data_IF_018231003749
#
_entry.id   IF_018231003749
#
_cell.length_a   1.000
_cell.length_b   1.000
_cell.length_c   1.000
_cell.angle_alpha   90.00
_cell.angle_beta   90.00
_cell.angle_gamma   90.00
#
_symmetry.space_group_name_H-M   'P 1'
#
loop_
_entity.id
_entity.type
_entity.pdbx_description
1 polymer ?
#
# COMPACT_ATOMS: atom_id res chain seq x y z
N UNK A 1 25.24 6.89 -3.92
CA UNK A 1 24.21 7.74 -3.40
C UNK A 1 23.35 7.09 -2.42
N UNK A 2 23.64 7.86 -1.21
CA UNK A 2 23.07 6.93 -0.18
C UNK A 2 21.65 7.67 -0.11
N UNK A 3 20.27 6.84 -0.81
CA UNK A 3 18.98 7.47 -0.60
C UNK A 3 18.54 6.40 0.65
N UNK A 4 17.88 6.85 1.34
CA UNK A 4 17.06 6.67 2.71
C UNK A 4 15.65 6.38 2.15
N UNK A 5 15.22 5.16 2.03
CA UNK A 5 13.84 4.52 2.26
C UNK A 5 13.10 5.07 3.28
N UNK A 6 11.96 5.99 2.63
CA UNK A 6 11.23 6.53 3.84
C UNK A 6 9.77 5.65 4.27
N UNK A 7 9.74 4.97 3.22
CA UNK A 7 8.45 4.22 3.63
C UNK A 7 8.43 2.72 2.25
N UNK A 8 7.14 2.18 3.22
CA UNK A 8 8.03 0.46 2.73
C UNK A 8 6.17 0.05 2.50
N UNK A 9 5.95 -0.80 1.50
CA UNK A 9 4.61 -1.56 1.10
C UNK A 9 4.64 -2.68 1.07
N UNK A 10 3.88 -3.62 1.74
CA UNK A 10 3.97 -4.67 1.72
C UNK A 10 2.52 -4.94 1.36
N UNK A 11 2.08 -5.79 0.89
CA UNK A 11 0.83 -6.46 0.05
C UNK A 11 0.54 -7.21 -1.17
N UNK A 12 -0.61 -7.70 -0.95
CA UNK A 12 -0.75 -8.49 -2.56
C UNK A 12 -1.55 -7.04 -3.28
N UNK A 13 -0.75 -6.93 -4.42
CA UNK A 13 -1.21 -5.76 -5.23
C UNK A 13 -1.66 -6.36 -6.78
N UNK A 14 -3.27 -6.22 -7.70
CA UNK A 14 -2.95 -7.09 -8.69
C UNK A 14 -1.90 -6.40 -9.46
N UNK A 15 -1.39 -5.61 -9.14
CA UNK A 15 -0.29 -5.30 -10.04
C UNK A 15 0.70 -5.85 -10.17
N UNK A 16 1.11 -7.09 -8.81
CA UNK A 16 1.65 -8.14 -8.89
C UNK A 16 1.76 -9.31 -9.25
N UNK A 17 0.49 -9.45 -9.72
CA UNK A 17 0.07 -10.50 -10.58
C UNK A 17 -0.27 -10.58 -11.85
N UNK A 18 -0.24 -9.51 -12.38
CA UNK A 18 -0.12 -9.00 -13.57
C UNK A 18 0.79 -9.07 -14.48
N UNK A 19 1.93 -8.34 -13.39
CA UNK A 19 3.24 -8.58 -13.93
C UNK A 19 4.32 -9.61 -13.57
N UNK A 20 3.90 -10.61 -12.70
CA UNK A 20 4.96 -11.86 -12.70
C UNK A 20 3.76 -12.92 -13.30
N UNK A 21 2.89 -13.35 -13.68
CA UNK A 21 1.87 -14.10 -14.37
C UNK A 21 1.35 -13.77 -15.73
N UNK A 22 1.68 -12.33 -16.25
CA UNK A 22 1.20 -12.50 -17.62
C UNK A 22 2.56 -12.29 -17.83
N UNK A 23 3.81 -11.91 -17.52
CA UNK A 23 4.70 -11.26 -18.24
C UNK A 23 4.51 -9.85 -18.82
N UNK A 24 4.04 -8.89 -18.36
CA UNK A 24 3.42 -7.89 -18.31
C UNK A 24 4.90 -6.85 -17.82
N UNK A 25 4.66 -5.44 -18.57
CA UNK A 25 5.85 -4.52 -17.86
C UNK A 25 6.05 -4.30 -16.57
N UNK A 26 6.83 -4.40 -15.91
CA UNK A 26 6.94 -4.09 -14.38
C UNK A 26 5.59 -2.97 -13.80
N UNK A 27 4.89 -3.39 -12.81
CA UNK A 27 3.96 -1.58 -12.75
C UNK A 27 4.59 -0.86 -11.80
N UNK A 28 3.95 0.38 -12.45
CA UNK A 28 4.21 1.68 -12.16
C UNK A 28 3.99 2.23 -10.32
N UNK A 29 4.51 1.51 -9.56
CA UNK A 29 3.95 1.87 -7.98
C UNK A 29 4.03 3.18 -7.57
N UNK A 30 3.53 4.19 -7.75
CA UNK A 30 3.67 5.69 -6.81
C UNK A 30 3.68 5.71 -5.59
N UNK A 31 3.65 4.63 -4.75
CA UNK A 31 3.12 4.19 -3.15
C UNK A 31 4.10 3.01 -2.32
N UNK A 32 5.13 2.45 -3.30
CA UNK A 32 5.51 1.38 -2.67
C UNK A 32 6.73 1.66 -2.28
N UNK A 33 7.07 2.04 -2.48
CA UNK A 33 8.90 2.75 -1.69
C UNK A 33 9.18 4.14 -2.08
N UNK A 34 9.21 5.18 -1.16
CA UNK A 34 9.52 6.49 -1.61
C UNK A 34 10.29 6.91 -0.88
N UNK A 35 11.85 7.54 -1.27
CA UNK A 35 12.55 7.84 -0.87
C UNK A 35 12.82 9.08 0.05
N UNK A 36 13.80 9.78 0.15
CA UNK A 36 13.97 11.07 0.92
C UNK A 36 13.58 12.42 -0.50
N UNK A 37 13.97 11.90 -1.46
CA UNK A 37 13.16 12.84 -2.65
C UNK A 37 11.65 12.88 -2.98
N UNK A 38 11.48 12.24 -2.53
CA UNK A 38 9.80 11.72 -3.08
C UNK A 38 9.71 11.09 -4.13
N UNK A 39 10.66 10.36 -4.68
CA UNK A 39 10.21 9.31 -5.61
C UNK A 39 10.25 7.74 -5.05
N UNK A 40 9.13 7.41 -5.97
CA UNK A 40 8.94 6.09 -5.61
C UNK A 40 9.38 5.06 -7.07
N UNK A 41 9.70 4.06 -6.25
CA UNK A 41 10.27 2.59 -6.79
C UNK A 41 10.25 1.59 -6.25
N UNK A 42 10.29 0.19 -7.25
CA UNK A 42 10.07 -0.99 -6.74
C UNK A 42 11.24 -1.40 -6.31
N UNK A 43 11.50 -2.00 -5.20
CA UNK A 43 12.61 -2.35 -4.35
C UNK A 43 12.94 -3.98 -4.35
N UNK A 44 11.60 -4.65 -4.67
CA UNK A 44 11.76 -5.96 -4.74
C UNK A 44 10.19 -6.38 -4.66
N UNK A 45 10.86 -7.86 -5.19
CA UNK A 45 8.97 -8.75 -5.19
C UNK A 45 9.07 -9.92 -4.50
N UNK A 46 8.43 -10.52 -3.85
CA UNK A 46 8.35 -11.65 -2.81
C UNK A 46 7.46 -12.07 -3.16
N UNK A 47 7.65 -13.71 -3.71
CA UNK A 47 6.38 -14.72 -3.84
C UNK A 47 6.56 -15.41 -2.83
N UNK A 48 5.47 -15.41 -1.92
CA UNK A 48 5.24 -16.32 -1.05
C UNK A 48 4.26 -17.57 -1.11
N UNK A 49 4.99 -18.85 -0.47
CA UNK A 49 3.77 -19.88 -0.39
C UNK A 49 2.62 -19.54 -0.11
N UNK A 50 2.99 -19.24 1.05
CA UNK A 50 2.07 -19.10 2.52
C UNK A 50 2.65 -17.90 3.35
N UNK A 51 1.15 -17.60 3.73
CA UNK A 51 1.22 -16.57 4.90
C UNK A 51 1.43 -16.58 6.60
N UNK A 52 2.28 -17.72 6.34
CA UNK A 52 2.44 -18.00 8.01
C UNK A 52 3.80 -17.25 8.75
N UNK A 53 3.95 -17.53 9.73
CA UNK A 53 4.85 -16.30 10.40
C UNK A 53 6.16 -17.31 10.03
N UNK A 54 6.81 -18.10 9.50
CA UNK A 54 7.98 -18.62 9.53
C UNK A 54 8.32 -17.68 7.87
N UNK A 55 7.32 -18.05 7.16
CA UNK A 55 7.29 -17.77 5.57
C UNK A 55 8.26 -16.50 5.31
N UNK A 56 7.25 -15.64 6.02
CA UNK A 56 6.97 -14.27 6.72
C UNK A 56 7.96 -13.37 7.17
N UNK A 57 8.76 -14.42 7.90
CA UNK A 57 10.20 -14.27 9.00
C UNK A 57 10.83 -14.01 8.03
N UNK A 58 11.00 -15.54 7.24
CA UNK A 58 12.15 -15.27 6.38
C UNK A 58 12.30 -14.70 4.95
N UNK A 59 11.00 -14.11 4.42
CA UNK A 59 11.21 -13.01 3.63
C UNK A 59 11.65 -11.62 4.21
N UNK A 60 11.46 -10.95 5.21
CA UNK A 60 11.62 -10.02 5.76
C UNK A 60 13.38 -10.35 6.37
N UNK A 61 13.61 -11.56 6.71
CA UNK A 61 15.36 -11.73 6.60
C UNK A 61 16.14 -11.43 5.45
N UNK A 62 15.54 -12.01 4.27
CA UNK A 62 15.58 -12.19 2.94
C UNK A 62 15.70 -10.47 2.15
N UNK A 63 14.85 -10.00 2.40
CA UNK A 63 14.75 -7.97 2.18
C UNK A 63 16.16 -7.59 2.84
N UNK A 64 16.39 -8.01 4.46
CA UNK A 64 17.72 -7.11 5.04
C UNK A 64 18.56 -7.95 4.70
N UNK A 65 18.59 -9.21 4.03
CA UNK A 65 20.36 -9.61 3.65
C UNK A 65 20.14 -8.28 2.63
N UNK A 66 19.64 -8.32 1.36
CA UNK A 66 20.13 -7.76 0.16
C UNK A 66 19.59 -6.31 0.36
N UNK A 67 19.31 -5.79 1.03
CA UNK A 67 19.35 -4.38 1.48
C UNK A 67 19.71 -3.59 2.78
N UNK A 68 20.64 -3.46 2.81
CA UNK A 68 21.27 -3.12 4.43
C UNK A 68 20.89 -1.56 4.64
N UNK A 69 20.38 -0.94 3.69
CA UNK A 69 19.82 0.52 3.78
C UNK A 69 18.38 0.02 4.73
N UNK A 70 18.01 -0.93 4.89
CA UNK A 70 16.47 -1.40 6.05
C UNK A 70 16.45 -0.81 6.97
N UNK A 71 18.16 -0.48 7.35
CA UNK A 71 17.95 0.33 8.82
C UNK A 71 17.54 2.25 9.15
N UNK A 72 17.13 2.16 7.85
CA UNK A 72 16.82 3.96 7.78
C UNK A 72 15.30 3.94 7.45
N UNK A 73 14.45 2.86 6.84
CA UNK A 73 13.06 2.73 6.87
C UNK A 73 12.34 3.13 7.97
N UNK A 74 11.96 4.31 7.57
CA UNK A 74 10.87 5.26 9.32
C UNK A 74 9.42 4.51 8.89
N UNK A 75 8.99 3.96 7.94
CA UNK A 75 7.58 3.74 8.13
C UNK A 75 7.56 2.52 7.26
N UNK A 76 6.62 1.30 7.48
CA UNK A 76 6.03 0.22 7.14
C UNK A 76 4.66 0.54 6.66
N UNK A 77 3.79 0.29 5.15
CA UNK A 77 2.81 0.22 5.58
C UNK A 77 2.72 -1.37 4.86
N UNK A 78 1.81 -2.31 5.54
CA UNK A 78 1.48 -3.21 5.49
C UNK A 78 -0.55 -3.25 5.13
N UNK A 79 -0.78 -4.39 4.90
CA UNK A 79 -2.22 -4.60 5.31
C UNK A 79 -2.71 -5.40 6.39
N UNK A 80 -3.97 -5.34 6.88
CA UNK A 80 -4.34 -5.49 7.96
C UNK A 80 -4.51 -6.33 9.05
N UNK A 81 -3.36 -7.09 8.26
CA UNK A 81 -3.03 -8.93 8.69
C UNK A 81 -2.24 -8.82 10.33
N UNK A 82 -2.96 -8.96 11.20
CA UNK A 82 -2.06 -8.71 12.58
C UNK A 82 -0.46 -9.81 12.73
N UNK A 83 -0.60 -11.05 11.97
CA UNK A 83 0.03 -11.96 11.83
C UNK A 83 2.15 -11.43 11.48
N UNK A 84 1.45 -10.78 10.07
CA UNK A 84 2.36 -9.82 10.11
C UNK A 84 3.16 -8.70 10.07
N UNK A 85 1.94 -7.63 11.00
CA UNK A 85 2.37 -6.75 11.55
C UNK A 85 3.15 -7.09 12.81
N UNK A 86 2.33 -8.01 13.69
CA UNK A 86 3.30 -8.22 14.66
C UNK A 86 5.27 -9.02 14.47
N UNK A 87 5.02 -9.37 13.27
CA UNK A 87 6.03 -10.04 12.40
C UNK A 87 7.50 -8.72 12.17
N UNK A 88 6.61 -7.90 11.08
CA UNK A 88 7.16 -6.85 11.40
C UNK A 88 7.76 -6.31 11.85
N UNK A 89 7.12 -6.09 13.28
CA UNK A 89 7.66 -5.15 14.44
C UNK A 89 8.39 -5.77 15.50
N UNK A 90 8.93 -7.01 15.09
CA UNK A 90 9.62 -7.87 15.73
C UNK A 90 11.13 -7.16 14.72
N UNK A 91 10.60 -7.46 13.74
CA UNK A 91 11.66 -7.34 12.66
C UNK A 91 12.19 -6.06 12.28
N UNK A 92 11.50 -5.36 12.46
CA UNK A 92 11.49 -3.34 12.25
C UNK A 92 11.50 -2.56 13.38
N UNK A 93 11.86 -3.01 14.71
CA UNK A 93 11.50 -2.68 15.80
C UNK A 93 12.35 -0.78 15.73
N UNK A 94 12.82 -0.56 15.37
CA UNK A 94 12.60 1.31 14.71
C UNK A 94 11.72 1.77 14.09
N UNK A 95 11.06 1.36 13.38
CA UNK A 95 9.83 1.74 12.25
C UNK A 95 8.64 1.52 12.86
N UNK A 96 7.84 2.55 12.05
CA UNK A 96 6.76 2.70 12.32
C UNK A 96 5.50 1.64 11.39
N UNK A 97 5.01 1.03 11.69
CA UNK A 97 3.61 0.21 10.63
C UNK A 97 2.61 0.59 10.93
N UNK A 98 2.08 0.82 9.72
CA UNK A 98 1.04 1.61 9.45
C UNK A 98 -0.04 0.53 8.64
N UNK A 99 -1.59 0.78 8.89
CA UNK A 99 -2.43 0.04 7.48
C UNK A 99 -2.08 0.90 6.14
N UNK A 100 -1.96 0.05 5.16
CA UNK A 100 -1.89 0.31 3.59
C UNK A 100 -2.97 1.37 3.31
N UNK A 101 -2.68 2.68 2.82
CA UNK A 101 -3.57 4.03 2.42
C UNK A 101 -4.99 3.02 1.54
N UNK A 102 -4.26 2.47 0.76
CA UNK A 102 -5.09 1.39 0.22
C UNK A 102 -6.39 0.99 0.84
N UNK A 103 -6.53 -0.15 2.01
CA UNK A 103 -6.84 -0.49 2.58
C UNK A 103 -7.61 0.29 3.70
N UNK A 104 -6.50 1.52 4.03
CA UNK A 104 -7.72 2.23 4.85
C UNK A 104 -8.90 2.99 3.92
N UNK A 105 -8.86 3.75 2.73
CA UNK A 105 -9.49 4.09 1.30
C UNK A 105 -10.44 3.21 1.52
N UNK A 106 -10.45 1.41 1.38
CA UNK A 106 -11.13 0.67 0.90
C UNK A 106 -11.79 0.52 1.96
N UNK A 107 -11.64 0.14 3.25
CA UNK A 107 -12.44 -0.09 4.24
C UNK A 107 -13.31 1.21 4.49
N UNK A 108 -12.88 2.52 4.76
CA UNK A 108 -13.87 3.59 4.69
C UNK A 108 -14.70 3.68 3.75
N UNK A 109 -14.30 3.50 2.29
CA UNK A 109 -15.66 3.72 1.19
C UNK A 109 -16.35 2.06 1.40
N UNK A 110 -16.16 1.05 2.16
CA UNK A 110 -17.01 0.19 2.47
C UNK A 110 -17.96 0.55 3.49
N UNK A 111 -16.95 1.24 4.89
CA UNK A 111 -18.10 1.27 5.75
C UNK A 111 -18.72 2.89 6.19
N UNK A 112 -18.01 4.12 5.36
CA UNK A 112 -18.51 5.50 5.46
C UNK A 112 -19.69 5.28 4.43
N UNK A 113 -20.72 5.00 4.60
CA UNK A 113 -21.95 5.00 3.55
C UNK A 113 -23.30 6.03 4.13
N UNK A 114 -23.74 6.51 3.45
CA UNK A 114 -24.96 7.52 4.03
C UNK A 114 -26.11 6.35 4.34
N UNK A 115 -26.02 5.33 4.19
CA UNK A 115 -26.97 4.05 4.40
C UNK A 115 -26.43 3.59 5.50
N UNK A 116 -25.20 3.46 5.94
CA UNK A 116 -24.59 3.26 7.04
C UNK A 116 -24.39 4.20 8.25
N UNK A 117 -24.55 5.10 7.53
CA UNK A 117 -23.54 6.02 8.88
C UNK A 117 -25.05 7.15 9.03
N UNK A 118 -26.51 6.33 8.38
CA UNK A 118 -28.13 7.23 8.66
C UNK A 118 -27.62 8.71 8.01
N UNK A 119 -27.20 9.24 7.30
CA UNK A 119 -26.62 10.36 6.77
C UNK A 119 -27.47 10.45 5.04
N UNK A 120 -28.05 11.30 5.07
CA UNK A 120 -28.61 12.27 3.48
C UNK A 120 -27.54 12.38 3.13
N UNK A 121 -26.74 12.11 1.79
CA UNK A 121 -26.10 12.71 0.67
C UNK A 121 -26.79 13.97 0.19
N UNK A 122 -26.12 15.38 0.74
CA UNK A 122 -25.90 16.46 -0.12
C UNK A 122 -25.63 16.16 -1.54
N UNK A 123 -24.79 15.83 -1.73
CA UNK A 123 -23.89 15.72 -3.09
C UNK A 123 -24.17 14.22 -3.36
N UNK A 124 -24.58 14.09 -4.63
CA UNK A 124 -24.75 13.04 -5.63
C UNK A 124 -23.87 13.39 -6.54
N UNK A 125 -22.70 12.52 -6.11
CA UNK A 125 -21.32 11.76 -6.44
C UNK A 125 -20.94 10.20 -7.07
N UNK A 126 -21.58 10.56 -7.82
CA UNK A 126 -21.08 8.59 -8.88
C UNK A 126 -19.71 8.62 -8.72
N UNK A 127 -19.50 7.41 -7.52
CA UNK A 127 -17.55 6.94 -7.69
C UNK A 127 -17.99 6.12 -8.87
N UNK A 128 -16.92 7.09 -9.67
CA UNK A 128 -16.12 6.04 -10.91
C UNK A 128 -15.65 4.99 -10.08
N UNK A 129 -15.48 3.64 -10.20
CA UNK A 129 -14.51 2.87 -9.91
C UNK A 129 -13.56 3.51 -10.74
N UNK A 130 -12.12 3.32 -9.77
CA UNK A 130 -10.54 3.76 -10.09
C UNK A 130 -10.26 3.14 -10.90
N UNK A 131 -10.00 3.10 -12.60
CA UNK A 131 -9.56 2.32 -13.00
C UNK A 131 -8.00 3.34 -12.87
N UNK A 132 -7.29 2.42 -12.86
CA UNK A 132 -5.96 2.38 -12.55
C UNK A 132 -4.83 3.82 -13.55
N UNK A 133 -4.87 4.57 -12.18
CA UNK A 133 -3.67 5.19 -12.75
C UNK A 133 -3.93 6.65 -12.85
N UNK A 134 -5.18 7.61 -12.60
CA UNK A 134 -5.75 8.34 -12.65
C UNK A 134 -6.59 9.11 -11.58
N UNK A 135 -5.79 9.63 -10.30
CA UNK A 135 -6.87 10.82 -9.55
C UNK A 135 -6.72 12.41 -9.99
N UNK A 136 -8.46 12.28 -11.05
CA UNK A 136 -8.24 13.59 -11.20
C UNK A 136 -10.25 14.06 -10.76
N UNK A 137 -9.64 14.68 -9.40
CA UNK A 137 -11.19 15.13 -8.85
C UNK A 137 -11.22 16.47 -9.99
N UNK A 138 -12.71 16.08 -10.57
CA UNK A 138 -13.02 17.19 -11.31
C UNK A 138 -14.38 17.24 -10.36
N UNK A 139 -14.47 18.75 -10.16
CA UNK A 139 -15.11 19.24 -8.99
C UNK A 139 -16.28 19.93 -10.29
N UNK A 140 -17.11 19.64 -10.76
CA UNK A 140 -18.24 19.70 -11.33
C UNK A 140 -19.83 20.31 -10.58
N UNK A 141 -19.24 21.78 -9.80
CA UNK A 141 -20.19 21.92 -9.03
C UNK A 141 -21.43 22.67 -10.44
N UNK A 142 -22.95 22.30 -10.00
CA UNK A 142 -24.20 23.23 -10.94
C UNK A 142 -25.14 23.44 -9.47
N UNK A 143 -25.58 24.71 -9.34
CA UNK A 143 -25.87 24.87 -8.13
C UNK A 143 -27.54 24.83 -9.41
N UNK A 144 -28.63 24.39 -8.33
CA UNK A 144 -29.67 24.52 -8.92
C UNK A 144 -30.76 25.66 -8.94
N UNK A 145 -30.71 25.47 -9.91
CA UNK A 145 -31.87 27.02 -9.89
C UNK A 145 -32.96 26.49 -9.77
#
# INVERSE_FOLDING_TARGET
MKTALNRMRIGHTSLTHQYLMNKEDPPVCDSCVVDSNGQSEIVGFCLLTSEDLETVSNMATTFKSFNPIWKNIKCIMADKDFTEHNEFKNQFASTKILICIFHCLRSMSREITCEKMNITSVYSKSYSPIEEGKALWTDSYKPKT
#
